data_IF_769612915892
#
_entry.id   IF_769612915892
#
_cell.length_a   1.000
_cell.length_b   1.000
_cell.length_c   1.000
_cell.angle_alpha   90.00
_cell.angle_beta   90.00
_cell.angle_gamma   90.00
#
_symmetry.space_group_name_H-M   'P 1'
#
loop_
_entity.id
_entity.type
_entity.pdbx_description
1 polymer ?
#
# COMPACT_ATOMS: atom_id res chain seq x y z
N UNK A 1 18.36 -16.02 -4.37
CA UNK A 1 18.03 -15.27 -2.93
C UNK A 1 17.11 -13.99 -2.81
N UNK A 2 16.51 -13.60 -2.08
CA UNK A 2 15.23 -12.92 -2.55
C UNK A 2 15.54 -10.94 -2.15
N UNK A 3 16.04 -10.00 -2.88
CA UNK A 3 16.36 -8.98 -3.10
C UNK A 3 15.33 -8.32 -1.82
N UNK A 4 15.78 -7.42 -1.38
CA UNK A 4 15.33 -6.73 0.13
C UNK A 4 15.09 -4.50 -0.62
N UNK A 5 14.05 -4.03 -0.66
CA UNK A 5 13.63 -3.30 -0.86
C UNK A 5 14.09 -2.34 0.39
N UNK A 6 14.70 -1.13 0.45
CA UNK A 6 14.73 -0.21 1.11
C UNK A 6 13.94 1.25 0.65
N UNK A 7 13.12 1.71 1.24
CA UNK A 7 12.19 2.62 1.15
C UNK A 7 12.99 4.14 2.09
N UNK A 8 12.58 4.90 2.14
CA UNK A 8 13.03 6.45 3.25
C UNK A 8 11.56 6.53 3.69
N UNK A 9 10.97 5.88 4.34
CA UNK A 9 9.52 6.17 5.17
C UNK A 9 10.15 6.47 6.36
N UNK A 10 11.20 6.00 7.30
CA UNK A 10 11.92 6.99 8.29
C UNK A 10 13.28 6.41 8.32
N UNK A 11 13.84 6.73 9.84
CA UNK A 11 15.56 6.71 9.70
C UNK A 11 15.54 5.53 9.99
N UNK A 12 15.42 4.52 9.96
CA UNK A 12 15.56 3.22 10.38
C UNK A 12 16.88 2.52 9.67
N UNK A 13 16.95 2.99 8.53
CA UNK A 13 18.34 2.10 7.56
C UNK A 13 19.33 3.02 6.80
N UNK A 14 19.10 3.95 7.84
CA UNK A 14 20.27 5.65 7.67
C UNK A 14 20.74 5.50 8.89
N UNK A 15 22.13 5.69 8.52
CA UNK A 15 23.11 5.76 9.80
C UNK A 15 23.20 7.80 9.63
N UNK A 16 23.20 8.30 8.85
CA UNK A 16 23.46 9.80 8.57
C UNK A 16 22.60 9.87 7.70
N UNK A 17 22.03 11.73 7.18
CA UNK A 17 21.32 12.26 5.92
C UNK A 17 22.03 13.63 6.44
N UNK A 18 22.21 14.20 5.29
CA UNK A 18 22.07 15.55 5.41
C UNK A 18 22.21 15.95 3.62
N UNK A 19 21.38 17.04 4.14
CA UNK A 19 21.19 18.30 2.79
C UNK A 19 19.83 17.36 2.07
N UNK A 20 19.29 16.49 2.39
CA UNK A 20 17.83 16.00 2.29
C UNK A 20 16.42 16.18 3.03
N UNK A 21 15.65 16.54 2.37
CA UNK A 21 14.26 16.15 3.36
C UNK A 21 13.43 14.94 2.79
N UNK A 22 12.89 14.65 3.27
CA UNK A 22 11.65 13.17 2.77
C UNK A 22 10.20 13.94 2.12
N UNK A 23 10.41 13.93 1.11
CA UNK A 23 9.37 14.05 0.41
C UNK A 23 7.92 13.10 -0.46
N UNK A 24 6.35 13.29 -0.41
CA UNK A 24 5.92 12.72 -1.11
C UNK A 24 5.76 12.02 -2.36
N UNK A 25 5.89 11.29 -2.71
CA UNK A 25 5.56 10.81 -4.09
C UNK A 25 4.28 11.57 -4.46
N UNK A 26 4.03 11.85 -5.67
CA UNK A 26 2.96 12.29 -6.52
C UNK A 26 2.27 11.53 -7.38
N UNK A 27 0.93 10.65 -7.01
CA UNK A 27 0.19 9.90 -7.89
C UNK A 27 -0.35 11.33 -8.85
N UNK A 28 -1.12 10.09 -9.93
CA UNK A 28 -1.54 11.31 -11.51
C UNK A 28 -2.36 10.35 -11.71
N UNK A 29 -3.61 10.96 -11.86
CA UNK A 29 -4.28 10.37 -12.25
C UNK A 29 -4.62 10.12 -13.73
N UNK A 30 -4.38 8.78 -14.27
CA UNK A 30 -4.08 8.84 -15.60
C UNK A 30 -5.56 8.53 -16.45
N UNK A 31 -6.74 7.74 -15.70
CA UNK A 31 -8.12 6.99 -15.93
C UNK A 31 -9.18 8.17 -14.87
N UNK A 32 -10.38 8.22 -15.62
CA UNK A 32 -11.36 8.43 -14.65
C UNK A 32 -12.61 7.57 -15.60
N UNK A 33 -13.08 6.63 -14.92
CA UNK A 33 -14.25 5.40 -15.07
C UNK A 33 -14.83 6.41 -14.60
N UNK A 34 -16.46 6.07 -15.46
CA UNK A 34 -17.71 6.35 -15.40
C UNK A 34 -18.64 5.16 -15.78
N UNK A 35 -19.31 4.28 -14.45
CA UNK A 35 -20.07 3.73 -15.09
C UNK A 35 -21.28 3.70 -15.81
N UNK A 36 -21.76 3.60 -17.07
CA UNK A 36 -22.81 4.00 -17.43
C UNK A 36 -24.17 3.45 -17.41
N UNK A 37 -23.93 2.14 -16.71
CA UNK A 37 -25.25 1.77 -16.08
C UNK A 37 -25.40 1.76 -14.40
N UNK A 38 -24.34 3.07 -14.12
CA UNK A 38 -24.99 2.91 -12.61
C UNK A 38 -25.14 4.45 -12.25
N UNK A 39 -25.82 5.46 -11.69
CA UNK A 39 -26.24 6.82 -11.76
C UNK A 39 -24.93 7.38 -11.00
N UNK A 40 -24.07 6.31 -9.81
CA UNK A 40 -22.51 7.07 -9.41
C UNK A 40 -22.12 5.34 -9.36
N UNK A 41 -20.67 5.38 -9.26
CA UNK A 41 -20.12 4.45 -8.60
C UNK A 41 -19.53 4.66 -7.83
N UNK A 42 -19.44 4.90 -6.29
CA UNK A 42 -18.89 5.05 -5.04
C UNK A 42 -18.31 4.25 -4.23
N UNK A 43 -18.32 2.99 -4.82
CA UNK A 43 -18.28 1.77 -3.97
C UNK A 43 -16.29 1.77 -4.04
N UNK A 44 -15.86 0.94 -3.85
CA UNK A 44 -14.63 0.85 -2.93
C UNK A 44 -13.88 0.00 -3.90
N UNK A 45 -13.10 0.38 -5.35
CA UNK A 45 -12.61 -0.61 -6.30
C UNK A 45 -11.71 -1.47 -5.82
N UNK A 46 -12.32 -3.12 -6.15
CA UNK A 46 -11.13 -4.50 -5.75
C UNK A 46 -10.63 -4.64 -7.39
N UNK A 47 -9.32 -4.69 -7.49
CA UNK A 47 -9.29 -4.92 -8.51
C UNK A 47 -8.24 -6.35 -8.79
N UNK A 48 -8.91 -7.00 -9.08
CA UNK A 48 -7.56 -8.33 -9.73
C UNK A 48 -7.45 -9.22 -11.07
N UNK A 49 -6.60 -9.35 -11.41
CA UNK A 49 -5.67 -9.94 -12.94
C UNK A 49 -6.18 -11.37 -12.81
N UNK A 50 -6.87 -11.67 -13.64
CA UNK A 50 -7.22 -13.12 -14.31
C UNK A 50 -6.18 -13.50 -15.04
N UNK A 51 -5.26 -14.18 -14.86
CA UNK A 51 -4.01 -14.94 -15.17
C UNK A 51 -4.99 -16.13 -16.73
N UNK A 52 -6.14 -16.49 -16.49
CA UNK A 52 -6.75 -17.33 -17.21
C UNK A 52 -7.22 -16.49 -18.20
N UNK A 53 -7.38 -15.85 -18.55
CA UNK A 53 -8.21 -14.90 -19.20
C UNK A 53 -7.08 -13.60 -19.76
N UNK A 54 -6.30 -13.41 -18.73
CA UNK A 54 -5.42 -12.70 -19.29
C UNK A 54 -5.87 -11.03 -19.13
N UNK A 55 -7.03 -10.64 -18.34
CA UNK A 55 -8.13 -9.91 -18.26
C UNK A 55 -7.90 -9.34 -16.64
N UNK A 56 -8.14 -7.80 -16.86
CA UNK A 56 -7.99 -7.43 -15.26
C UNK A 56 -10.10 -7.28 -14.85
N UNK A 57 -10.32 -7.46 -14.06
CA UNK A 57 -11.63 -7.20 -13.31
C UNK A 57 -11.76 -6.22 -12.08
N UNK A 58 -12.62 -5.07 -11.98
CA UNK A 58 -12.96 -4.13 -10.98
C UNK A 58 -14.53 -4.63 -10.43
N UNK A 59 -14.23 -4.75 -9.72
CA UNK A 59 -15.09 -5.01 -8.39
C UNK A 59 -15.45 -3.83 -8.07
N UNK A 60 -17.14 -3.12 -7.50
CA UNK A 60 -17.51 -1.97 -7.15
C UNK A 60 -18.44 -2.08 -6.68
N UNK A 61 -18.91 -0.91 -5.99
CA UNK A 61 -20.48 -0.53 -5.65
C UNK A 61 -20.85 0.32 -6.93
N UNK A 62 -22.32 0.48 -7.44
CA UNK A 62 -22.88 1.10 -8.02
C UNK A 62 -24.05 1.92 -7.43
N UNK A 63 -25.11 2.73 -7.85
CA UNK A 63 -26.28 2.78 -7.24
C UNK A 63 -26.71 2.68 -8.88
N UNK A 64 -27.87 2.17 -8.57
CA UNK A 64 -28.77 1.78 -9.69
C UNK A 64 -30.39 2.19 -9.29
N UNK A 65 -31.31 2.86 -9.52
CA UNK A 65 -32.28 3.21 -9.23
C UNK A 65 -32.29 3.17 -7.71
N UNK A 66 -31.81 3.83 -7.42
CA UNK A 66 -31.19 4.16 -5.48
C UNK A 66 -30.93 3.20 -5.05
N UNK A 67 -30.56 2.04 -5.09
CA UNK A 67 -30.37 0.81 -4.95
C UNK A 67 -28.36 0.44 -4.82
N UNK A 68 -27.86 0.42 -3.55
CA UNK A 68 -26.68 -0.26 -3.89
C UNK A 68 -26.72 -1.65 -4.28
N UNK A 69 -26.07 -1.66 -5.55
CA UNK A 69 -25.52 -3.26 -6.19
C UNK A 69 -24.10 -3.34 -6.13
N UNK A 70 -23.44 -4.22 -6.50
CA UNK A 70 -21.95 -4.93 -6.53
C UNK A 70 -22.03 -4.78 -7.92
N UNK A 71 -21.11 -4.26 -8.88
CA UNK A 71 -21.14 -4.07 -10.43
C UNK A 71 -19.41 -4.77 -10.80
N UNK A 72 -19.27 -5.21 -11.51
CA UNK A 72 -17.89 -5.61 -12.53
C UNK A 72 -17.81 -4.79 -13.49
N UNK A 73 -16.31 -4.42 -14.21
CA UNK A 73 -16.21 -3.72 -15.15
C UNK A 73 -14.64 -4.74 -15.50
N UNK A 74 -14.35 -4.71 -16.78
CA UNK A 74 -13.29 -5.77 -17.42
C UNK A 74 -12.35 -4.56 -18.14
N UNK A 75 -11.02 -5.10 -18.32
CA UNK A 75 -9.80 -3.69 -18.91
C UNK A 75 -9.13 -5.11 -19.19
N UNK A 76 -7.92 -4.81 -19.94
CA UNK A 76 -7.21 -5.42 -21.28
C UNK A 76 -5.96 -5.13 -20.36
N UNK A 77 -5.34 -3.60 -20.13
CA UNK A 77 -4.51 -2.97 -19.94
C UNK A 77 -4.41 -2.63 -18.19
N UNK A 78 -5.58 -2.88 -17.54
CA UNK A 78 -5.73 -1.93 -16.15
C UNK A 78 -5.97 -1.05 -15.84
N UNK A 79 -5.90 -0.11 -16.93
CA UNK A 79 -6.36 1.12 -17.00
C UNK A 79 -7.80 1.52 -17.47
N UNK A 80 -8.34 1.50 -18.49
CA UNK A 80 -9.14 1.56 -19.10
C UNK A 80 -10.36 0.44 -19.13
N UNK A 81 -11.36 0.63 -18.12
CA UNK A 81 -12.56 -0.16 -18.22
C UNK A 81 -13.73 0.25 -18.86
N UNK A 82 -14.15 -0.97 -18.74
CA UNK A 82 -15.65 -1.42 -19.66
C UNK A 82 -16.29 -2.04 -18.46
N UNK A 83 -17.59 -1.82 -18.87
CA UNK A 83 -18.82 -2.90 -17.90
C UNK A 83 -18.44 -4.25 -18.62
N UNK A 84 -18.58 -5.12 -17.39
CA UNK A 84 -18.78 -6.37 -18.10
C UNK A 84 -20.07 -6.51 -17.80
N UNK A 85 -20.77 -7.25 -18.68
CA UNK A 85 -22.19 -7.67 -19.14
C UNK A 85 -22.12 -9.47 -18.27
N UNK A 86 -22.46 -9.53 -16.90
CA UNK A 86 -22.51 -10.50 -16.58
C UNK A 86 -24.14 -11.25 -16.36
N UNK A 87 -25.06 -10.19 -16.59
CA UNK A 87 -26.50 -10.89 -16.42
C UNK A 87 -26.89 -12.15 -16.83
N UNK A 88 -26.33 -12.48 -17.70
CA UNK A 88 -26.77 -13.83 -18.20
C UNK A 88 -25.81 -15.08 -17.42
N UNK A 89 -24.80 -14.49 -17.16
CA UNK A 89 -23.64 -15.55 -16.34
C UNK A 89 -24.09 -16.13 -14.67
N UNK A 90 -24.15 -14.71 -14.26
CA UNK A 90 -24.36 -14.57 -12.64
C UNK A 90 -25.14 -15.51 -12.29
N UNK A 91 -26.42 -15.84 -12.79
CA UNK A 91 -27.16 -16.26 -12.55
C UNK A 91 -28.49 -15.53 -11.46
N UNK A 92 -28.38 -14.19 -11.71
CA UNK A 92 -29.02 -13.24 -10.87
C UNK A 92 -30.37 -14.02 -11.68
N UNK A 93 -31.36 -13.27 -11.14
CA UNK A 93 -33.19 -13.44 -11.38
C UNK A 93 -33.85 -12.05 -12.17
N UNK A 94 -33.13 -11.27 -10.85
CA UNK A 94 -33.51 -9.89 -11.68
C UNK A 94 -32.52 -8.77 -11.09
N UNK A 95 -31.56 -8.59 -11.89
CA UNK A 95 -30.20 -8.22 -12.13
C UNK A 95 -30.83 -6.43 -12.28
N UNK A 96 -30.18 -5.15 -11.09
CA UNK A 96 -30.62 -4.75 -11.35
C UNK A 96 -29.86 -3.31 -12.82
N UNK A 97 -28.43 -3.72 -13.24
CA UNK A 97 -27.93 -3.53 -14.26
C UNK A 97 -27.02 -4.66 -14.88
N UNK A 98 -27.14 -4.36 -16.33
CA UNK A 98 -26.32 -5.77 -16.98
C UNK A 98 -24.51 -6.02 -16.12
N UNK A 99 -24.18 -5.16 -15.64
CA UNK A 99 -22.81 -5.69 -15.02
C UNK A 99 -23.04 -5.89 -13.30
N UNK A 100 -23.94 -6.45 -13.31
CA UNK A 100 -24.51 -6.49 -11.65
C UNK A 100 -24.10 -7.89 -11.43
N UNK A 101 -23.58 -8.29 -9.93
CA UNK A 101 -22.40 -9.44 -9.84
C UNK A 101 -22.98 -10.43 -8.44
N UNK A 102 -23.69 -9.30 -7.49
CA UNK A 102 -24.47 -9.91 -6.51
C UNK A 102 -25.72 -9.58 -6.29
N UNK A 103 -26.85 -10.41 -5.94
CA UNK A 103 -28.38 -9.51 -5.69
C UNK A 103 -28.05 -8.49 -4.62
N UNK A 104 -29.05 -7.29 -4.44
CA UNK A 104 -28.67 -6.05 -3.70
C UNK A 104 -28.69 -6.20 -2.29
N UNK A 105 -27.11 -6.53 -1.65
CA UNK A 105 -27.32 -7.40 -0.45
C UNK A 105 -26.18 -6.46 0.45
N UNK A 106 -26.41 -5.13 0.40
CA UNK A 106 -25.14 -4.18 0.74
C UNK A 106 -24.29 -4.08 0.63
N UNK A 107 -23.58 -3.22 1.25
CA UNK A 107 -21.99 -2.75 0.18
C UNK A 107 -20.96 -3.83 0.04
N UNK A 108 -20.74 -4.12 -1.05
CA UNK A 108 -19.25 -4.57 -0.75
C UNK A 108 -18.20 -3.74 -0.44
N UNK A 109 -17.52 -4.21 0.61
CA UNK A 109 -16.45 -3.71 1.19
C UNK A 109 -15.11 -3.53 0.63
N UNK A 110 -15.06 -5.28 0.11
CA UNK A 110 -13.76 -5.61 -0.88
C UNK A 110 -13.68 -6.92 -1.63
N UNK A 111 -13.26 -7.40 -2.47
CA UNK A 111 -12.96 -8.59 -3.17
C UNK A 111 -11.31 -8.70 -3.11
N UNK A 112 -11.04 -9.87 -2.29
CA UNK A 112 -9.60 -10.18 -1.99
C UNK A 112 -9.46 -11.17 -2.73
N UNK A 113 -7.99 -11.14 -3.27
CA UNK A 113 -8.00 -13.11 -4.00
C UNK A 113 -6.85 -13.50 -2.82
N UNK A 114 -7.60 -14.85 -2.38
CA UNK A 114 -6.95 -15.51 -1.37
C UNK A 114 -5.99 -16.79 -2.43
N UNK A 115 -5.03 -16.80 -2.95
CA UNK A 115 -3.80 -17.48 -3.71
C UNK A 115 -3.94 -18.94 -2.53
N UNK A 116 -3.64 -18.66 -1.29
CA UNK A 116 -3.76 -20.16 -0.76
C UNK A 116 -5.28 -20.86 -0.64
N UNK A 117 -6.23 -20.59 -1.36
CA UNK A 117 -7.29 -21.25 -1.57
C UNK A 117 -7.42 -21.88 -2.85
N UNK A 118 -8.52 -23.02 -2.68
CA UNK A 118 -8.99 -23.62 -4.10
C UNK A 118 -9.35 -22.66 -5.13
N UNK A 119 -9.02 -23.16 -6.59
CA UNK A 119 -9.47 -21.96 -7.45
C UNK A 119 -11.15 -21.42 -7.42
N UNK A 120 -11.74 -22.42 -6.93
CA UNK A 120 -13.26 -22.81 -6.63
C UNK A 120 -13.69 -21.41 -5.49
N UNK A 121 -12.77 -21.04 -4.66
CA UNK A 121 -13.10 -20.26 -3.45
C UNK A 121 -11.97 -18.79 -3.69
N UNK A 122 -11.40 -18.79 -4.75
CA UNK A 122 -10.03 -18.11 -4.41
C UNK A 122 -10.38 -16.65 -4.28
N UNK A 123 -11.53 -15.81 -5.02
CA UNK A 123 -12.13 -14.61 -4.62
C UNK A 123 -12.54 -14.75 -3.28
N UNK A 124 -12.71 -13.89 -2.31
CA UNK A 124 -13.07 -13.41 -1.52
C UNK A 124 -14.37 -12.10 -1.49
N UNK A 125 -15.34 -12.00 -1.03
CA UNK A 125 -15.71 -10.70 -0.70
C UNK A 125 -16.62 -10.79 0.40
N UNK A 126 -15.80 -9.55 0.78
CA UNK A 126 -16.04 -9.17 2.11
C UNK A 126 -17.42 -8.23 2.05
N UNK A 127 -18.54 -8.35 2.48
CA UNK A 127 -19.71 -7.35 2.56
C UNK A 127 -20.26 -7.27 3.83
N UNK A 128 -20.89 -5.80 3.66
CA UNK A 128 -21.27 -5.16 5.03
C UNK A 128 -22.62 -4.85 4.88
N UNK A 129 -23.64 -5.23 5.47
CA UNK A 129 -24.98 -4.79 5.61
C UNK A 129 -25.27 -3.93 6.61
N UNK A 130 -25.36 -2.91 6.08
CA UNK A 130 -26.53 -1.32 6.91
C UNK A 130 -27.19 -1.77 7.13
N UNK A 131 -28.05 -2.16 8.13
CA UNK A 131 -29.73 -1.62 8.17
C UNK A 131 -29.91 -0.48 9.22
N UNK A 132 -30.04 0.88 7.83
CA UNK A 132 -30.05 2.15 8.77
C UNK A 132 -31.38 2.28 9.41
N UNK A 133 -32.12 1.16 10.02
CA UNK A 133 -33.61 1.02 10.84
C UNK A 133 -33.02 0.57 12.11
N UNK A 134 -32.19 -0.61 12.02
CA UNK A 134 -32.30 -1.01 13.13
C UNK A 134 -30.71 -1.07 13.59
N UNK A 135 -30.27 -0.59 14.45
CA UNK A 135 -28.69 -0.51 15.35
C UNK A 135 -28.44 -1.60 15.90
N UNK A 136 -28.81 -2.77 15.60
CA UNK A 136 -28.76 -3.91 16.26
C UNK A 136 -28.41 -5.24 15.79
N UNK A 137 -28.12 -5.95 14.79
CA UNK A 137 -27.80 -6.86 14.09
C UNK A 137 -26.67 -6.67 12.63
N UNK A 138 -25.43 -6.49 12.63
CA UNK A 138 -24.90 -6.45 11.10
C UNK A 138 -24.49 -8.02 10.61
N UNK A 139 -24.94 -8.19 9.93
CA UNK A 139 -24.43 -9.55 9.84
C UNK A 139 -23.84 -9.23 8.27
N UNK A 140 -22.14 -9.15 8.59
CA UNK A 140 -21.00 -9.03 7.57
C UNK A 140 -20.64 -10.60 6.78
N UNK A 141 -21.28 -10.87 5.86
CA UNK A 141 -21.54 -12.47 5.04
C UNK A 141 -20.00 -12.25 4.49
N UNK A 142 -19.59 -13.52 4.52
CA UNK A 142 -18.30 -13.61 3.41
C UNK A 142 -18.89 -14.24 2.13
N UNK A 143 -18.66 -13.76 1.07
CA UNK A 143 -18.79 -14.51 -0.60
C UNK A 143 -17.66 -15.11 -0.92
N UNK A 144 -17.80 -16.50 -1.88
CA UNK A 144 -16.57 -17.01 -2.53
C UNK A 144 -17.07 -17.23 -4.05
N UNK A 145 -16.08 -17.11 -4.79
CA UNK A 145 -16.21 -17.17 -6.33
C UNK A 145 -14.78 -17.53 -6.85
N UNK A 146 -14.44 -18.23 -8.29
CA UNK A 146 -13.74 -18.90 -8.63
C UNK A 146 -13.77 -18.03 -9.97
N UNK A 147 -14.80 -16.93 -10.39
CA UNK A 147 -14.39 -16.60 -11.67
C UNK A 147 -15.19 -14.60 -11.23
N UNK A 148 -15.14 -14.28 -10.40
CA UNK A 148 -15.80 -13.21 -9.90
C UNK A 148 -17.33 -12.66 -10.57
N UNK A 149 -17.94 -14.16 -11.16
CA UNK A 149 -19.31 -13.50 -11.47
C UNK A 149 -20.31 -14.18 -10.47
N UNK A 150 -20.35 -15.50 -10.37
CA UNK A 150 -20.98 -16.31 -9.72
C UNK A 150 -20.36 -16.70 -8.26
N UNK A 151 -21.23 -15.64 -6.78
CA UNK A 151 -20.70 -15.58 -5.84
C UNK A 151 -21.99 -16.58 -4.84
N UNK A 152 -20.82 -17.82 -4.33
CA UNK A 152 -21.76 -17.98 -3.47
C UNK A 152 -21.36 -17.94 -1.50
N UNK A 153 -22.57 -17.46 -1.16
CA UNK A 153 -22.80 -16.96 0.61
C UNK A 153 -21.91 -18.35 1.68
N UNK A 154 -21.22 -17.31 2.30
CA UNK A 154 -20.68 -18.92 3.29
C UNK A 154 -21.58 -18.68 4.19
N UNK A 155 -21.52 -19.23 5.29
CA UNK A 155 -22.34 -19.95 6.61
C UNK A 155 -21.58 -19.12 7.61
N UNK A 156 -20.72 -17.96 7.41
CA UNK A 156 -20.00 -17.35 8.38
C UNK A 156 -20.21 -16.02 8.44
N UNK A 157 -19.57 -15.68 9.46
CA UNK A 157 -19.95 -14.28 9.44
C UNK A 157 -18.05 -13.71 9.87
N UNK A 158 -17.65 -12.49 8.79
CA UNK A 158 -16.29 -11.87 9.25
C UNK A 158 -15.93 -10.95 10.09
N UNK A 159 -17.35 -10.51 10.29
CA UNK A 159 -17.34 -9.01 11.47
C UNK A 159 -18.96 -9.18 12.13
N UNK A 160 -18.93 -8.73 13.74
CA UNK A 160 -19.90 -8.42 14.68
C UNK A 160 -20.57 -7.36 14.28
N UNK A 161 -19.74 -6.07 14.16
CA UNK A 161 -19.99 -4.68 14.44
C UNK A 161 -20.56 -4.28 12.67
N UNK A 162 -20.69 -2.59 13.09
CA UNK A 162 -20.75 -2.22 11.48
C UNK A 162 -19.39 -1.89 11.34
N UNK A 163 -19.14 -2.58 10.70
CA UNK A 163 -17.65 -1.97 9.54
C UNK A 163 -18.25 -1.58 8.59
N UNK A 164 -19.09 -0.74 8.07
CA UNK A 164 -19.19 -0.22 7.35
C UNK A 164 -17.81 0.22 6.51
N UNK A 165 -17.82 0.38 5.28
CA UNK A 165 -17.22 0.42 4.07
C UNK A 165 -15.80 1.25 4.39
N UNK A 166 -14.75 0.34 3.98
CA UNK A 166 -13.15 0.20 4.18
C UNK A 166 -12.73 -0.61 4.61
N UNK A 167 -13.18 -1.84 4.43
CA UNK A 167 -13.01 -3.19 5.18
C UNK A 167 -11.61 -3.38 4.26
N UNK A 168 -10.67 -3.78 4.46
CA UNK A 168 -9.89 -4.95 3.08
C UNK A 168 -8.95 -5.86 3.76
N UNK A 169 -8.93 -7.12 3.30
CA UNK A 169 -8.11 -7.82 3.15
C UNK A 169 -6.87 -7.98 2.51
N UNK A 170 -5.64 -8.33 3.05
CA UNK A 170 -4.56 -8.70 2.30
C UNK A 170 -4.13 -9.80 3.19
N UNK A 171 -3.07 -10.71 2.50
CA UNK A 171 -2.17 -11.87 3.02
C UNK A 171 -1.06 -11.25 4.15
N UNK A 172 -0.78 -11.27 5.36
CA UNK A 172 0.66 -11.45 6.23
C UNK A 172 1.35 -12.73 6.16
N UNK A 173 2.53 -12.18 4.99
CA UNK A 173 3.55 -13.44 5.30
C UNK A 173 4.45 -13.61 6.42
N UNK A 174 4.00 -12.58 6.99
CA UNK A 174 5.00 -12.59 8.21
C UNK A 174 4.19 -13.26 9.40
N UNK A 175 2.82 -13.38 9.19
CA UNK A 175 1.72 -13.65 10.17
C UNK A 175 1.46 -15.15 9.83
N UNK A 176 1.93 -15.70 8.47
CA UNK A 176 1.28 -16.30 8.17
C UNK A 176 -0.19 -16.56 7.81
N UNK A 177 -0.37 -15.17 7.81
CA UNK A 177 -2.25 -15.44 8.19
C UNK A 177 -2.95 -14.49 7.24
N UNK A 178 -4.12 -14.18 6.54
CA UNK A 178 -5.25 -13.13 6.42
C UNK A 178 -5.18 -12.27 7.18
N UNK A 179 -5.15 -10.80 6.76
CA UNK A 179 -5.37 -9.78 7.99
C UNK A 179 -6.78 -9.03 7.07
N UNK A 180 -7.37 -8.69 7.79
CA UNK A 180 -8.63 -7.33 7.39
C UNK A 180 -8.27 -6.55 8.29
N UNK A 181 -8.21 -5.04 7.53
CA UNK A 181 -8.29 -4.03 8.09
C UNK A 181 -9.90 -3.56 8.16
N UNK A 182 -10.06 -3.28 9.00
CA UNK A 182 -12.05 -2.59 9.60
C UNK A 182 -12.25 -1.86 10.87
N UNK A 183 -13.30 -1.53 10.42
CA UNK A 183 -13.66 -0.32 11.72
C UNK A 183 -14.21 -0.96 12.44
N UNK A 184 -13.41 -0.75 14.24
CA UNK A 184 -13.65 -1.52 15.56
C UNK A 184 -15.13 -1.05 16.02
N UNK A 185 -15.77 -0.44 15.91
CA UNK A 185 -17.01 -0.18 16.35
C UNK A 185 -18.19 1.02 15.68
N UNK A 186 -18.98 1.57 16.12
CA UNK A 186 -19.73 2.45 15.27
C UNK A 186 -19.55 3.75 15.73
N UNK A 187 -18.62 3.92 16.83
CA UNK A 187 -18.40 5.27 17.59
C UNK A 187 -17.78 6.42 16.35
N UNK A 188 -16.71 6.68 17.06
CA UNK A 188 -15.49 7.54 15.94
C UNK A 188 -14.81 6.87 14.97
N UNK A 189 -14.96 6.93 14.00
CA UNK A 189 -14.11 6.17 12.87
C UNK A 189 -12.57 6.30 13.01
N UNK A 190 -12.40 4.55 13.52
CA UNK A 190 -10.72 4.53 14.05
C UNK A 190 -10.81 3.20 13.24
N UNK A 191 -8.98 2.47 12.90
CA UNK A 191 -9.15 1.37 12.73
C UNK A 191 -8.55 0.19 13.11
N UNK A 192 -9.12 -0.65 13.47
CA UNK A 192 -9.04 -2.29 13.52
C UNK A 192 -8.45 -2.91 13.09
N UNK A 193 -8.02 -3.92 13.37
CA UNK A 193 -7.35 -5.55 12.56
C UNK A 193 -8.00 -6.63 13.21
N UNK A 194 -8.48 -7.15 12.20
CA UNK A 194 -8.72 -8.92 12.42
C UNK A 194 -7.86 -9.94 11.92
N UNK A 195 -7.46 -11.13 11.86
CA UNK A 195 -7.04 -11.79 11.79
C UNK A 195 -7.18 -13.48 11.05
N UNK A 196 -7.23 -13.91 10.77
CA UNK A 196 -7.65 -15.43 10.09
C UNK A 196 -6.68 -15.91 9.45
N UNK A 197 -6.85 -17.40 9.60
CA UNK A 197 -6.49 -18.35 9.04
C UNK A 197 -6.71 -18.98 7.50
N UNK A 198 -7.93 -19.26 7.58
CA UNK A 198 -9.09 -19.94 6.56
C UNK A 198 -10.16 -19.24 6.25
N UNK A 199 -10.49 -18.15 6.52
CA UNK A 199 -11.74 -17.21 6.34
C UNK A 199 -12.65 -18.54 7.19
N UNK A 200 -12.87 -18.90 7.76
CA UNK A 200 -14.14 -19.45 8.74
C UNK A 200 -13.98 -18.98 10.54
N UNK A 201 -13.15 -18.83 10.95
CA UNK A 201 -12.86 -18.49 12.01
C UNK A 201 -11.89 -17.26 12.12
N UNK A 202 -12.26 -16.44 12.88
CA UNK A 202 -12.00 -14.81 13.08
C UNK A 202 -11.46 -14.31 14.20
N UNK A 203 -10.42 -13.74 14.71
CA UNK A 203 -10.07 -13.09 15.77
C UNK A 203 -11.13 -12.16 16.54
N UNK A 204 -11.39 -11.46 17.38
CA UNK A 204 -11.48 -10.31 17.53
C UNK A 204 -10.73 -8.96 16.99
N UNK A 205 -11.74 -7.99 16.90
CA UNK A 205 -11.27 -6.90 16.56
C UNK A 205 -10.30 -6.33 17.05
N UNK A 206 -8.90 -5.78 16.71
CA UNK A 206 -7.62 -5.13 17.41
C UNK A 206 -7.78 -3.67 17.34
N UNK A 207 -7.75 -2.52 17.63
CA UNK A 207 -7.50 -1.08 17.53
C UNK A 207 -5.92 -1.33 17.02
N UNK A 208 -5.73 -0.61 16.16
CA UNK A 208 -4.31 -0.14 15.28
C UNK A 208 -3.94 1.11 15.36
N UNK A 209 -5.32 1.53 14.37
CA UNK A 209 -4.57 3.29 14.56
C UNK A 209 -5.99 4.33 14.98
N UNK A 210 -6.13 5.27 15.71
CA UNK A 210 -6.85 6.07 15.86
C UNK A 210 -6.71 7.96 15.93
N UNK A 211 -7.24 8.67 15.69
CA UNK A 211 -6.81 10.02 15.32
C UNK A 211 -5.72 10.52 16.56
N UNK A 212 -4.65 11.15 16.60
CA UNK A 212 -4.03 11.81 17.42
C UNK A 212 -4.33 13.41 18.16
N UNK A 213 -3.47 13.72 18.70
CA UNK A 213 -2.65 15.51 18.92
C UNK A 213 -2.88 16.24 17.75
N UNK A 214 -1.87 15.51 17.40
CA UNK A 214 -1.55 16.29 15.91
C UNK A 214 -2.29 16.03 14.39
N UNK A 215 -3.68 15.57 14.83
CA UNK A 215 -4.54 15.61 13.70
C UNK A 215 -5.64 16.66 14.14
N UNK A 216 -6.46 17.15 13.02
CA UNK A 216 -7.04 18.01 13.23
C UNK A 216 -8.14 17.78 14.00
N UNK A 217 -8.55 18.46 15.06
CA UNK A 217 -9.67 17.74 16.37
C UNK A 217 -10.67 17.46 15.92
N UNK A 218 -11.45 17.37 15.21
CA UNK A 218 -12.64 16.23 14.29
C UNK A 218 -12.52 15.62 13.09
N UNK A 219 -11.18 15.12 12.71
CA UNK A 219 -10.31 14.36 11.90
C UNK A 219 -10.57 12.87 12.36
N UNK A 220 -11.23 12.31 11.57
CA UNK A 220 -11.70 10.21 11.96
C UNK A 220 -11.11 9.75 10.70
N UNK A 221 -10.46 8.70 11.21
CA UNK A 221 -10.01 7.89 10.21
C UNK A 221 -10.73 6.55 9.72
N UNK A 222 -10.98 7.32 8.41
CA UNK A 222 -12.09 6.27 7.82
C UNK A 222 -11.69 5.02 7.58
N UNK A 223 -11.26 4.95 7.15
CA UNK A 223 -10.42 3.36 6.65
C UNK A 223 -9.11 3.48 6.06
N UNK A 224 -8.29 2.02 5.67
CA UNK A 224 -6.40 2.16 5.81
C UNK A 224 -6.53 1.20 4.86
N UNK A 225 -7.08 0.79 3.47
CA UNK A 225 -6.63 0.01 2.76
C UNK A 225 -4.77 -0.62 2.38
N UNK A 226 -5.27 -1.60 2.98
CA UNK A 226 -3.34 -2.05 2.99
C UNK A 226 -2.76 -3.03 2.06
N UNK A 227 -2.30 -2.88 1.43
CA UNK A 227 -1.20 -3.98 0.36
C UNK A 227 0.15 -4.24 1.14
N UNK A 228 0.47 -5.51 0.77
CA UNK A 228 1.79 -6.11 0.61
C UNK A 228 2.54 -5.27 -0.10
N UNK A 229 3.65 -4.82 -0.40
CA UNK A 229 4.53 -4.59 -1.49
C UNK A 229 6.29 -5.01 -0.48
N UNK A 230 6.79 -5.53 -1.62
CA UNK A 230 7.70 -5.98 -1.66
C UNK A 230 8.23 -6.48 0.11
N UNK A 231 9.09 -5.52 0.62
CA UNK A 231 9.16 -6.24 2.35
C UNK A 231 8.28 -5.26 3.10
N UNK A 232 7.12 -4.28 3.02
CA UNK A 232 6.97 -3.53 3.53
C UNK A 232 5.15 -3.74 2.94
N UNK A 233 4.19 -3.07 4.27
CA UNK A 233 3.05 -3.08 3.50
C UNK A 233 2.92 -1.40 3.96
N UNK A 234 1.58 -1.48 2.91
CA UNK A 234 1.70 0.61 2.62
C UNK A 234 0.01 0.42 2.66
N UNK A 235 0.01 1.76 3.47
CA UNK A 235 -1.55 1.60 3.36
C UNK A 235 -1.82 2.83 3.21
N UNK A 236 -3.07 2.99 2.52
CA UNK A 236 -3.71 4.78 2.68
C UNK A 236 -4.75 4.93 3.55
N UNK A 237 -4.39 5.63 4.63
CA UNK A 237 -5.02 6.38 5.51
C UNK A 237 -6.12 7.63 5.28
N UNK A 238 -7.13 6.94 5.16
CA UNK A 238 -8.32 8.20 4.28
C UNK A 238 -9.11 8.75 5.90
N UNK A 239 -8.39 9.89 5.50
CA UNK A 239 -9.05 10.89 6.69
C UNK A 239 -9.76 12.08 6.59
N UNK A 240 -11.12 11.74 7.10
CA UNK A 240 -12.22 12.15 7.14
C UNK A 240 -12.19 13.97 8.08
N UNK A 241 -12.05 14.70 7.14
CA UNK A 241 -12.03 16.35 7.72
C UNK A 241 -13.28 16.67 7.88
N UNK A 242 -14.16 16.44 9.81
CA UNK A 242 -15.31 17.19 9.40
C UNK A 242 -14.97 18.41 10.27
N UNK A 243 -15.29 19.19 9.35
CA UNK A 243 -16.03 20.89 9.28
C UNK A 243 -16.27 21.51 10.77
N UNK A 244 -17.08 21.27 11.26
CA UNK A 244 -17.83 21.70 12.83
C UNK A 244 -18.70 20.24 13.09
N UNK A 245 -18.77 20.42 14.72
CA UNK A 245 -19.11 19.41 15.64
C UNK A 245 -21.07 19.31 15.00
N UNK A 246 -21.37 20.63 15.14
CA UNK A 246 -22.12 20.55 14.57
C UNK A 246 -23.00 20.37 13.20
N UNK A 247 -22.25 20.29 12.14
CA UNK A 247 -22.47 19.51 10.80
C UNK A 247 -22.42 17.95 10.51
N UNK A 248 -21.66 17.30 12.24
CA UNK A 248 -21.56 15.95 12.27
C UNK A 248 -22.70 15.50 11.79
N UNK A 249 -23.95 15.88 12.18
CA UNK A 249 -25.36 14.92 11.96
C UNK A 249 -25.53 14.95 10.91
N UNK A 250 -24.95 15.42 9.96
CA UNK A 250 -25.30 15.29 7.99
C UNK A 250 -24.29 14.08 7.83
N UNK A 251 -22.58 13.93 8.61
CA UNK A 251 -21.04 13.39 8.37
C UNK A 251 -20.82 13.92 6.70
N UNK A 252 -21.35 15.55 6.93
CA UNK A 252 -20.51 16.40 5.70
C UNK A 252 -18.99 16.67 6.08
N UNK A 253 -18.26 16.70 4.93
CA UNK A 253 -16.64 16.87 5.05
C UNK A 253 -16.24 16.22 4.07
N UNK A 254 -14.80 16.60 3.58
CA UNK A 254 -13.99 16.50 2.64
C UNK A 254 -13.58 14.63 3.33
N UNK A 255 -13.13 13.88 2.02
CA UNK A 255 -11.81 12.89 2.44
C UNK A 255 -11.10 12.95 1.56
N UNK A 256 -9.45 12.94 1.87
CA UNK A 256 -8.25 12.89 1.44
C UNK A 256 -7.88 11.27 2.06
N UNK A 257 -6.06 10.92 1.23
CA UNK A 257 -5.53 10.17 2.03
C UNK A 257 -4.06 10.26 2.19
N UNK A 258 -3.91 9.64 3.44
CA UNK A 258 -2.27 9.98 3.92
C UNK A 258 -1.70 8.47 3.94
N UNK A 259 -0.60 8.88 3.32
CA UNK A 259 0.52 7.43 3.48
C UNK A 259 0.58 6.86 4.62
N UNK A 260 1.03 5.80 4.87
CA UNK A 260 0.92 4.99 5.88
C UNK A 260 1.76 3.31 5.81
N UNK A 261 2.64 3.51 6.55
CA UNK A 261 3.67 2.00 6.15
C UNK A 261 4.16 1.21 7.73
N UNK A 262 4.18 -0.47 7.48
CA UNK A 262 4.50 -1.10 8.50
C UNK A 262 5.35 -2.08 7.72
N UNK A 263 6.19 -2.34 8.53
CA UNK A 263 6.98 -3.65 8.44
C UNK A 263 6.85 -4.89 8.69
N UNK A 264 5.52 -5.00 9.29
CA UNK A 264 5.06 -6.50 9.91
C UNK A 264 3.44 -6.34 9.93
N UNK A 265 2.83 -5.40 8.75
CA UNK A 265 1.88 -5.25 8.81
C UNK A 265 0.24 -5.30 9.84
N UNK A 266 1.22 -5.31 11.29
CA UNK A 266 0.17 -4.96 12.43
C UNK A 266 0.41 -3.54 12.75
N UNK A 267 2.04 -3.06 13.26
CA UNK A 267 2.08 -1.68 13.57
C UNK A 267 2.23 -0.83 12.64
N UNK A 268 1.35 0.16 12.21
CA UNK A 268 1.26 0.92 11.38
C UNK A 268 2.51 2.26 11.80
N UNK A 269 3.09 3.26 10.91
CA UNK A 269 3.70 4.25 10.74
C UNK A 269 3.19 5.42 10.06
N UNK A 270 2.78 6.21 10.33
CA UNK A 270 2.32 7.54 9.27
C UNK A 270 3.77 8.16 8.95
N UNK A 271 4.08 8.47 8.27
CA UNK A 271 5.69 8.87 7.82
C UNK A 271 4.69 10.69 7.63
N UNK A 272 5.00 11.67 6.76
CA UNK A 272 4.50 12.75 6.43
C UNK A 272 3.58 12.42 6.71
N UNK A 273 2.57 13.55 7.57
CA UNK A 273 1.09 13.72 7.93
C UNK A 273 0.37 14.80 6.89
N UNK A 274 0.69 14.66 5.21
CA UNK A 274 0.38 15.28 4.51
C UNK A 274 -0.84 14.52 3.22
N UNK A 275 -1.65 14.79 2.79
CA UNK A 275 -2.16 13.99 2.00
C UNK A 275 -1.64 13.66 0.65
N UNK A 276 -1.30 12.28 0.62
CA UNK A 276 -0.52 11.78 -0.64
C UNK A 276 -2.19 11.56 -1.94
N UNK A 277 -3.01 11.47 -1.72
CA UNK A 277 -4.02 11.68 -2.81
C UNK A 277 -5.17 12.42 -1.99
N UNK A 278 -5.01 13.48 -2.64
CA UNK A 278 -5.30 14.72 -2.28
C UNK A 278 -6.56 15.26 -3.44
N UNK A 279 -7.66 15.96 -3.00
CA UNK A 279 -9.13 16.64 -3.32
C UNK A 279 -8.51 17.46 -4.31
N UNK A 280 -6.97 17.32 -4.95
CA UNK A 280 -6.96 18.82 -6.16
C UNK A 280 -6.29 17.58 -7.30
N UNK A 281 -6.22 16.62 -7.06
CA UNK A 281 -5.39 15.52 -8.04
C UNK A 281 -6.19 15.77 -9.26
N UNK A 282 -7.29 15.74 -9.56
CA UNK A 282 -8.76 16.23 -10.59
C UNK A 282 -10.10 16.64 -9.79
N UNK A 283 -10.93 17.34 -11.50
CA UNK A 283 -12.48 17.60 -10.77
C UNK A 283 -13.12 17.15 -9.83
N UNK A 284 -12.83 15.55 -10.40
CA UNK A 284 -13.82 14.49 -9.75
C UNK A 284 -13.23 14.11 -8.59
N UNK A 285 -12.35 14.66 -7.79
CA UNK A 285 -11.44 14.35 -6.51
C UNK A 285 -11.69 15.32 -5.65
N UNK A 286 -12.80 16.33 -5.83
CA UNK A 286 -13.09 17.77 -5.23
C UNK A 286 -13.06 17.47 -3.26
N UNK A 287 -14.20 16.31 -3.40
CA UNK A 287 -14.82 16.60 -2.42
C UNK A 287 -14.28 15.40 -1.51
N UNK A 288 -14.22 14.11 -2.38
CA UNK A 288 -13.69 12.50 -1.15
C UNK A 288 -12.99 12.15 -2.59
N UNK A 289 -11.48 11.07 -2.04
CA UNK A 289 -11.06 10.26 -2.85
C UNK A 289 -10.55 9.16 -1.72
N UNK A 290 -11.02 7.59 -2.54
CA UNK A 290 -10.96 6.48 -1.61
C UNK A 290 -9.79 5.68 -2.36
N UNK A 291 -8.60 5.88 -2.41
CA UNK A 291 -7.67 4.73 -2.48
C UNK A 291 -8.12 3.80 -2.06
N UNK A 292 -8.07 2.72 -2.91
CA UNK A 292 -9.11 1.28 -2.37
C UNK A 292 -8.05 -0.31 -3.02
N UNK A 293 -7.33 0.22 -3.84
CA UNK A 293 -6.72 -0.77 -4.84
C UNK A 293 -5.88 -0.49 -5.05
N UNK A 294 -3.94 -1.77 -4.53
CA UNK A 294 -2.61 -1.49 -5.80
C UNK A 294 -2.77 -2.14 -6.22
N UNK A 295 -1.94 -1.88 -7.57
CA UNK A 295 -1.57 -3.24 -7.95
C UNK A 295 -0.77 -2.55 -9.28
N UNK A 296 0.30 -3.89 -10.03
CA UNK A 296 1.29 -3.58 -10.97
C UNK A 296 0.63 -4.48 -12.08
N UNK A 297 0.46 -3.43 -13.55
CA UNK A 297 -0.04 -3.81 -14.20
C UNK A 297 0.89 -4.84 -15.02
N UNK A 298 0.46 -5.50 -16.10
CA UNK A 298 1.18 -5.99 -16.92
C UNK A 298 2.56 -5.48 -17.70
N UNK A 299 2.50 -4.10 -17.52
CA UNK A 299 3.63 -3.52 -18.14
C UNK A 299 4.45 -2.51 -16.83
N UNK A 300 4.57 -3.03 -15.82
CA UNK A 300 5.31 -2.95 -14.58
C UNK A 300 4.58 -1.31 -14.16
N UNK A 301 3.62 -0.88 -14.78
CA UNK A 301 2.92 0.68 -14.32
C UNK A 301 2.41 0.11 -12.64
N UNK A 302 2.76 0.99 -11.77
CA UNK A 302 2.25 0.91 -10.19
C UNK A 302 0.82 2.28 -10.61
N UNK A 303 -0.40 1.03 -10.25
CA UNK A 303 -1.23 1.66 -10.46
C UNK A 303 -2.01 1.48 -9.00
N UNK A 304 -3.13 2.70 -9.02
CA UNK A 304 -4.02 2.34 -7.78
C UNK A 304 -4.98 2.96 -8.23
N UNK A 305 -6.12 1.97 -8.05
CA UNK A 305 -7.89 2.44 -8.02
C UNK A 305 -8.14 3.04 -7.00
N UNK A 306 -9.34 3.92 -6.97
CA UNK A 306 -9.38 5.37 -6.18
C UNK A 306 -11.30 5.64 -6.28
N UNK A 307 -12.16 5.20 -5.77
CA UNK A 307 -13.33 5.92 -5.61
C UNK A 307 -13.62 7.66 -5.23
N UNK A 308 -14.12 8.33 -6.29
CA UNK A 308 -13.82 9.96 -6.01
C UNK A 308 -15.24 10.53 -6.33
N UNK A 309 -15.36 11.95 -5.70
CA UNK A 309 -16.40 12.39 -6.21
C UNK A 309 -15.90 13.84 -6.13
N UNK A 310 -17.03 14.39 -6.65
CA UNK A 310 -16.46 15.85 -6.83
C UNK A 310 -17.04 16.59 -5.57
N UNK A 311 -18.19 16.12 -5.08
CA UNK A 311 -19.13 16.36 -3.93
C UNK A 311 -18.02 15.52 -2.34
N UNK A 312 -18.33 16.12 -1.60
CA UNK A 312 -18.09 15.91 0.24
C UNK A 312 -19.23 14.64 0.28
N UNK A 313 -18.94 14.15 1.19
CA UNK A 313 -19.32 12.97 2.14
C UNK A 313 -20.33 13.09 2.61
N UNK A 314 -21.70 12.70 2.18
CA UNK A 314 -23.16 13.15 2.71
C UNK A 314 -24.05 13.96 1.94
N UNK A 315 -23.24 13.81 0.69
CA UNK A 315 -24.06 14.45 -0.32
C UNK A 315 -24.70 13.21 -1.33
N UNK A 316 -25.36 12.57 -1.30
CA UNK A 316 -26.30 11.23 -2.03
C UNK A 316 -26.29 11.30 -3.35
N UNK A 317 -26.29 12.84 -3.91
CA UNK A 317 -27.24 12.97 -5.12
C UNK A 317 -26.22 12.89 -6.17
N UNK A 318 -24.78 12.13 -5.99
CA UNK A 318 -23.61 13.26 -6.89
C UNK A 318 -22.65 11.36 -7.63
N UNK A 319 -22.62 11.92 -8.78
CA UNK A 319 -22.15 11.11 -9.92
C UNK A 319 -20.34 10.60 -9.39
N UNK A 320 -20.57 10.11 -8.28
CA UNK A 320 -19.02 8.70 -8.48
C UNK A 320 -18.01 8.27 -9.28
N UNK A 321 -17.43 8.37 -8.95
CA UNK A 321 -16.55 7.71 -10.69
C UNK A 321 -15.07 7.04 -9.38
N UNK A 322 -14.63 6.48 -10.38
CA UNK A 322 -13.32 5.77 -10.04
C UNK A 322 -11.98 5.94 -11.22
N UNK A 323 -11.32 6.48 -10.05
CA UNK A 323 -10.18 7.20 -10.26
C UNK A 323 -8.83 6.28 -10.46
N UNK A 324 -8.34 5.78 -11.54
CA UNK A 324 -6.72 5.17 -11.69
C UNK A 324 -5.78 6.20 -11.93
N UNK A 325 -4.90 6.06 -11.20
CA UNK A 325 -4.00 6.69 -10.56
C UNK A 325 -2.21 6.18 -10.84
N UNK A 326 -1.66 6.60 -11.69
CA UNK A 326 -0.45 6.29 -11.39
C UNK A 326 1.01 6.54 -10.34
N UNK A 327 1.18 6.15 -9.74
CA UNK A 327 2.84 6.20 -9.25
C UNK A 327 4.06 5.61 -9.76
N UNK A 328 4.98 6.51 -9.69
CA UNK A 328 6.40 6.28 -9.83
C UNK A 328 6.70 4.53 -8.89
N UNK A 329 7.57 3.85 -9.43
CA UNK A 329 7.80 2.60 -8.93
C UNK A 329 8.20 2.64 -7.78
N UNK A 330 8.10 2.18 -6.65
CA UNK A 330 8.38 2.59 -5.50
C UNK A 330 9.19 3.91 -4.49
N UNK A 331 8.00 5.00 -5.67
CA UNK A 331 8.00 6.71 -5.41
C UNK A 331 6.83 6.83 -4.11
N UNK A 332 6.36 6.36 -3.65
CA UNK A 332 6.03 6.39 -2.60
C UNK A 332 6.51 7.53 -1.42
N UNK A 333 7.50 8.09 -1.40
CA UNK A 333 7.94 8.88 -0.57
C UNK A 333 9.82 9.04 -1.37
N UNK A 334 10.35 10.09 -1.31
CA UNK A 334 12.02 10.30 -1.73
C UNK A 334 12.58 11.03 -0.63
N UNK A 335 13.97 10.91 -0.84
CA UNK A 335 15.44 12.03 -0.12
C UNK A 335 15.06 13.31 -1.50
N UNK A 336 14.99 14.18 -1.55
CA UNK A 336 14.82 14.91 -2.36
C UNK A 336 15.89 16.04 -1.57
N UNK A 337 16.33 16.73 -2.77
CA UNK A 337 17.64 17.74 -2.64
C UNK A 337 17.40 19.03 -3.41
N UNK A 338 17.42 20.49 -3.37
CA UNK A 338 17.57 21.45 -4.34
C UNK A 338 19.07 21.55 -4.84
N UNK A 339 19.99 21.52 -4.13
CA UNK A 339 21.58 21.70 -4.03
C UNK A 339 22.54 20.26 -4.23
N UNK A 340 22.47 19.96 -3.17
CA UNK A 340 23.35 18.80 -2.62
C UNK A 340 22.92 18.09 -1.47
N UNK A 341 22.67 16.53 -1.12
CA UNK A 341 22.71 15.65 -0.20
C UNK A 341 23.54 14.76 -0.16
N UNK A 342 23.63 14.09 1.14
CA UNK A 342 24.42 12.92 0.94
C UNK A 342 23.54 11.65 2.13
N UNK A 343 23.82 10.28 1.81
CA UNK A 343 23.03 9.88 2.61
C UNK A 343 23.68 8.39 2.93
N UNK A 344 24.24 7.92 4.11
CA UNK A 344 24.87 6.63 4.39
C UNK A 344 23.81 5.59 4.83
N UNK A 345 23.84 5.11 4.48
CA UNK A 345 23.18 3.19 5.30
C UNK A 345 23.69 2.93 6.70
N UNK A 346 22.92 2.39 7.25
CA UNK A 346 23.27 1.51 8.11
C UNK A 346 24.15 0.32 7.42
N UNK A 347 25.09 -0.29 8.56
CA UNK A 347 25.42 -1.58 8.44
C UNK A 347 24.45 -2.39 7.73
N UNK A 348 25.03 -3.17 6.43
CA UNK A 348 24.20 -3.90 5.78
C UNK A 348 24.94 -5.30 5.30
N UNK A 349 24.48 -6.32 5.47
CA UNK A 349 25.72 -7.65 5.45
C UNK A 349 24.55 -7.54 3.88
N UNK A 350 26.15 -7.69 3.04
CA UNK A 350 25.93 -8.00 1.19
C UNK A 350 26.26 -9.38 1.25
N UNK A 351 25.40 -10.18 0.25
CA UNK A 351 25.07 -11.53 -0.41
C UNK A 351 25.24 -11.74 -1.53
N UNK A 352 25.92 -10.90 -2.12
CA UNK A 352 26.31 -10.69 -3.76
C UNK A 352 25.23 -10.10 -4.68
N UNK A 353 25.35 -10.07 -5.87
CA UNK A 353 24.38 -9.45 -7.04
C UNK A 353 24.35 -8.08 -6.82
N UNK A 354 23.28 -7.47 -7.62
CA UNK A 354 23.46 -6.32 -8.20
C UNK A 354 22.63 -5.35 -6.58
N UNK A 355 23.75 -3.90 -6.57
CA UNK A 355 22.49 -3.25 -5.94
C UNK A 355 22.27 -1.81 -6.88
N UNK A 356 21.29 -1.71 -6.84
CA UNK A 356 20.21 -0.86 -7.84
C UNK A 356 19.30 0.11 -7.05
N UNK A 357 19.76 1.41 -7.36
CA UNK A 357 19.17 2.93 -6.95
C UNK A 357 17.85 3.27 -8.30
N UNK A 358 16.71 3.44 -7.56
CA UNK A 358 16.13 4.15 -8.04
C UNK A 358 15.45 5.83 -7.90
N UNK A 359 16.26 6.31 -8.81
CA UNK A 359 16.86 7.76 -8.54
C UNK A 359 16.50 8.82 -9.65
N UNK A 360 15.98 9.83 -9.57
CA UNK A 360 16.20 10.94 -10.26
C UNK A 360 16.94 12.19 -10.13
N UNK A 361 18.10 12.29 -11.02
CA UNK A 361 19.29 13.55 -10.16
C UNK A 361 20.24 13.94 -11.45
N UNK A 362 20.65 15.22 -11.01
CA UNK A 362 21.70 15.94 -11.92
C UNK A 362 23.03 15.44 -12.00
N UNK A 363 23.40 14.72 -10.66
CA UNK A 363 24.18 13.78 -10.53
C UNK A 363 24.19 13.03 -9.43
N UNK A 364 24.73 11.57 -9.45
CA UNK A 364 24.93 10.57 -8.12
C UNK A 364 26.41 10.14 -8.66
N UNK A 365 26.70 9.63 -7.40
CA UNK A 365 27.73 9.32 -7.07
C UNK A 365 27.81 8.10 -5.86
N UNK A 366 28.65 7.24 -6.15
CA UNK A 366 28.22 6.44 -4.58
C UNK A 366 29.69 5.59 -4.29
N UNK A 367 29.52 5.65 -2.82
CA UNK A 367 30.91 4.71 -2.47
C UNK A 367 30.34 4.08 -1.21
N UNK A 368 31.56 3.12 -0.90
CA UNK A 368 31.41 1.92 0.09
C UNK A 368 32.16 1.92 1.12
N UNK A 369 32.11 1.86 2.25
CA UNK A 369 32.64 1.71 3.51
C UNK A 369 32.30 0.48 4.15
N UNK A 370 33.56 -0.49 4.58
CA UNK A 370 33.14 -0.98 6.39
C UNK A 370 33.52 -0.57 7.62
N UNK A 371 33.78 -0.88 8.89
CA UNK A 371 34.00 -0.89 9.74
C UNK A 371 35.12 -1.84 10.38
N UNK A 372 35.20 -1.48 11.98
CA UNK A 372 35.97 -2.37 12.53
C UNK A 372 35.35 -3.32 13.27
N UNK A 373 34.23 -3.59 13.20
CA UNK A 373 33.01 -4.53 14.22
C UNK A 373 33.48 -5.82 14.18
N UNK A 374 34.20 -6.20 13.11
CA UNK A 374 34.93 -7.37 13.24
C UNK A 374 35.74 -7.94 14.16
N UNK A 375 36.31 -6.83 14.23
CA UNK A 375 37.85 -6.69 15.20
C UNK A 375 37.26 -6.41 16.73
N UNK A 376 36.58 -5.59 16.90
CA UNK A 376 36.10 -5.29 18.19
C UNK A 376 34.40 -5.24 18.26
N UNK A 377 33.88 -6.80 17.72
CA UNK A 377 32.08 -7.25 17.81
C UNK A 377 31.50 -6.83 18.93
N UNK A 378 32.13 -6.08 19.94
CA UNK A 378 31.88 -5.82 21.52
C UNK A 378 31.49 -5.03 21.93
N UNK A 379 32.07 -3.75 20.78
CA UNK A 379 31.87 -1.95 20.84
C UNK A 379 30.81 -1.71 20.09
N UNK A 380 29.49 -1.66 21.31
CA UNK A 380 28.33 -1.62 21.19
C UNK A 380 28.03 0.10 21.01
N UNK A 381 28.59 0.92 20.88
CA UNK A 381 29.20 2.12 21.12
C UNK A 381 28.83 3.52 19.84
N UNK A 382 30.33 2.94 19.25
CA UNK A 382 30.57 3.37 18.23
C UNK A 382 31.54 2.38 16.72
N UNK A 383 31.32 2.38 15.64
CA UNK A 383 32.46 1.73 14.92
C UNK A 383 33.11 2.80 13.74
N UNK A 384 34.44 2.64 13.81
CA UNK A 384 34.46 3.88 12.65
C UNK A 384 34.71 3.30 11.24
N UNK A 385 34.29 4.41 10.67
CA UNK A 385 33.55 3.75 9.33
C UNK A 385 35.06 4.03 8.42
N UNK A 386 35.13 3.17 7.68
CA UNK A 386 36.91 2.57 7.05
C UNK A 386 36.62 2.48 5.44
N UNK A 387 36.85 3.39 4.58
CA UNK A 387 36.46 3.85 2.94
C UNK A 387 37.25 2.46 2.38
N UNK A 388 36.25 1.40 1.90
CA UNK A 388 36.98 0.61 0.58
C UNK A 388 37.60 1.10 -0.59
N UNK A 389 38.77 1.20 -0.60
CA UNK A 389 39.46 1.89 -1.73
C UNK A 389 39.43 2.05 -3.06
N UNK A 390 38.91 0.67 -3.64
CA UNK A 390 38.31 0.43 -4.87
C UNK A 390 36.74 0.82 -4.80
N UNK A 391 36.20 1.10 -3.97
CA UNK A 391 34.81 1.61 -4.21
C UNK A 391 34.29 3.43 -3.74
N UNK A 392 35.76 4.06 -3.99
CA UNK A 392 35.10 5.36 -3.93
C UNK A 392 34.39 6.58 -4.73
N UNK A 393 33.70 7.19 -4.62
CA UNK A 393 33.16 8.46 -5.24
C UNK A 393 33.99 8.17 -6.74
N UNK A 394 35.19 8.81 -7.20
CA UNK A 394 36.18 8.89 -7.86
C UNK A 394 35.97 7.61 -8.59
N UNK A 395 36.21 6.22 -8.31
CA UNK A 395 35.82 5.00 -8.93
C UNK A 395 34.58 4.79 -9.07
N UNK A 396 33.74 5.37 -8.80
CA UNK A 396 32.00 5.20 -9.23
C UNK A 396 31.69 5.58 -10.36
N UNK A 397 31.12 4.66 -11.68
CA UNK A 397 30.05 4.98 -12.37
C UNK A 397 29.23 5.80 -11.91
N UNK A 398 29.39 7.07 -12.15
CA UNK A 398 28.15 8.24 -11.54
C UNK A 398 27.31 8.34 -12.65
N UNK A 399 25.83 8.24 -12.14
CA UNK A 399 24.64 8.74 -13.06
C UNK A 399 24.24 9.54 -12.73
N UNK A 400 23.40 10.29 -13.75
CA UNK A 400 22.65 11.27 -14.16
C UNK A 400 21.71 10.88 -15.05
N UNK A 401 20.17 11.51 -14.80
CA UNK A 401 18.81 11.73 -15.89
C UNK A 401 17.98 10.92 -14.74
N UNK A 402 16.71 10.26 -15.08
CA UNK A 402 15.77 9.60 -13.86
C UNK A 402 15.96 7.60 -14.60
N UNK A 403 16.13 7.47 -13.63
CA UNK A 403 15.95 5.70 -13.96
C UNK A 403 15.18 5.04 -12.65
N UNK A 404 14.38 3.77 -12.94
CA UNK A 404 14.27 3.33 -11.68
C UNK A 404 15.11 1.99 -11.37
N UNK A 405 16.26 1.72 -11.93
CA UNK A 405 17.43 0.82 -12.23
C UNK A 405 18.62 1.19 -12.06
N UNK A 406 19.33 2.10 -11.80
CA UNK A 406 20.87 1.90 -11.45
C UNK A 406 21.18 1.16 -10.97
N UNK A 407 22.38 0.22 -11.66
CA UNK A 407 22.97 -0.80 -10.79
C UNK A 407 24.46 0.08 -10.80
N UNK A 408 24.58 -0.18 -9.31
CA UNK A 408 26.04 0.67 -8.91
C UNK A 408 27.54 -0.44 -9.26
N UNK A 409 28.62 0.19 -10.08
CA UNK A 409 29.28 -0.32 -10.41
C UNK A 409 30.45 0.84 -10.25
N UNK A 410 31.76 0.42 -10.08
CA UNK A 410 33.11 1.00 -10.14
C UNK A 410 34.02 0.69 -11.01
N UNK A 411 34.91 1.44 -11.53
CA UNK A 411 36.11 1.09 -12.50
C UNK A 411 36.94 0.00 -11.80
N UNK A 412 37.33 0.01 -10.60
CA UNK A 412 38.49 -0.65 -10.04
C UNK A 412 37.62 -2.01 -8.99
N UNK A 413 36.42 -1.37 -8.65
CA UNK A 413 35.88 -2.61 -7.66
C UNK A 413 35.06 -3.66 -8.06
N UNK A 414 35.04 -4.86 -7.99
CA UNK A 414 34.14 -5.64 -8.15
C UNK A 414 33.24 -6.20 -6.83
N UNK A 415 32.22 -5.70 -6.72
CA UNK A 415 31.29 -6.45 -5.82
C UNK A 415 30.97 -7.44 -5.70
N UNK A 416 31.38 -8.64 -5.97
CA UNK A 416 31.33 -9.51 -5.56
C UNK A 416 32.28 -10.29 -4.52
N UNK A 417 33.73 -9.40 -4.40
CA UNK A 417 34.69 -9.34 -3.77
C UNK A 417 33.88 -9.09 -1.97
N UNK A 418 32.67 -8.46 -2.03
CA UNK A 418 32.30 -8.43 -1.02
C UNK A 418 31.69 -8.98 -0.53
N UNK A 419 31.27 -10.28 -1.01
CA UNK A 419 30.05 -10.98 -0.96
C UNK A 419 30.49 -11.68 0.53
N UNK A 420 29.34 -11.61 1.29
CA UNK A 420 29.48 -11.95 2.76
C UNK A 420 30.17 -10.82 3.64
N UNK A 421 30.39 -9.92 3.35
CA UNK A 421 31.11 -8.73 4.46
C UNK A 421 29.74 -7.62 4.82
N UNK A 422 29.94 -6.88 5.44
CA UNK A 422 29.26 -5.77 6.01
C UNK A 422 29.83 -4.63 5.46
N UNK A 423 28.69 -3.73 4.27
CA UNK A 423 29.03 -2.49 4.01
C UNK A 423 28.22 -1.82 4.17
N UNK A 424 28.30 -0.47 4.14
CA UNK A 424 28.00 0.86 3.87
C UNK A 424 27.60 1.60 2.92
N UNK A 425 26.39 1.86 2.28
CA UNK A 425 26.18 2.62 1.09
C UNK A 425 26.10 4.54 1.33
N UNK A 426 27.23 4.85 0.40
CA UNK A 426 26.91 6.62 0.58
C UNK A 426 26.81 6.55 -0.71
N UNK A 427 25.55 7.55 -1.06
CA UNK A 427 25.01 8.23 -2.43
C UNK A 427 25.30 9.57 -1.95
N UNK A 428 25.79 10.42 -2.40
CA UNK A 428 25.99 11.28 -3.10
C UNK A 428 25.03 12.04 -4.00
N UNK A 429 23.98 12.92 -3.89
CA UNK A 429 23.24 13.52 -5.15
C UNK A 429 23.22 14.71 -5.13
N UNK A 430 23.35 15.55 -6.14
CA UNK A 430 23.10 17.01 -6.68
C UNK A 430 21.77 17.35 -7.80
N UNK A 431 20.73 17.89 -6.73
CA UNK A 431 19.56 18.27 -7.22
C UNK A 431 18.61 17.12 -7.78
N UNK A 432 18.24 16.23 -6.93
CA UNK A 432 17.33 15.04 -7.55
C UNK A 432 16.55 14.54 -6.27
N UNK A 433 16.14 13.09 -6.66
CA UNK A 433 15.56 12.65 -5.44
C UNK A 433 16.15 11.37 -5.50
N UNK A 434 15.77 10.34 -4.71
CA UNK A 434 15.99 9.06 -4.33
C UNK A 434 15.45 8.11 -3.42
N UNK A 435 14.58 7.31 -4.35
CA UNK A 435 13.15 6.65 -4.01
C UNK A 435 13.61 5.87 -3.39
N UNK A 436 14.45 4.61 -3.75
CA UNK A 436 14.85 3.24 -3.17
C UNK A 436 16.38 2.70 -3.38
N UNK A 437 16.86 1.80 -2.53
CA UNK A 437 17.83 1.27 -2.69
C UNK A 437 17.33 -0.08 -2.93
N UNK A 438 17.71 -1.03 -3.51
CA UNK A 438 17.48 -2.80 -3.50
C UNK A 438 18.76 -3.52 -4.34
N UNK A 439 18.96 -4.51 -3.28
CA UNK A 439 19.91 -5.31 -3.13
C UNK A 439 19.81 -6.67 -2.50
N UNK A 440 20.19 -7.65 -2.51
CA UNK A 440 20.73 -8.89 -1.98
C UNK A 440 21.53 -8.30 -0.14
N UNK A 441 20.69 -7.22 0.16
CA UNK A 441 21.32 -6.50 1.71
C UNK A 441 20.81 -6.96 2.92
N UNK A 442 21.42 -7.44 3.57
CA UNK A 442 20.24 -7.66 5.33
C UNK A 442 21.25 -6.47 5.80
N UNK A 443 19.98 -5.30 6.74
CA UNK A 443 20.37 -4.21 7.33
C UNK A 443 20.50 -4.68 8.64
N UNK A 444 21.93 -4.65 9.52
CA UNK A 444 22.41 -5.03 10.58
C UNK A 444 22.82 -4.03 11.80
N UNK A 445 21.44 -4.28 12.99
CA UNK A 445 21.83 -3.48 14.14
C UNK A 445 22.82 -4.15 15.19
N UNK A 446 23.22 -2.87 15.65
CA UNK A 446 24.66 -2.57 16.62
C UNK A 446 24.80 -4.24 17.16
N UNK A 447 23.71 -4.87 17.61
CA UNK A 447 23.62 -6.19 18.59
C UNK A 447 23.55 -7.39 17.17
N UNK A 448 23.08 -7.13 16.07
CA UNK A 448 23.45 -7.91 15.29
C UNK A 448 24.78 -7.99 14.69
N UNK A 449 25.20 -7.12 14.71
CA UNK A 449 26.79 -6.96 14.44
C UNK A 449 27.33 -7.94 15.15
N UNK A 450 27.29 -7.93 16.16
CA UNK A 450 27.83 -8.63 17.88
C UNK A 450 27.75 -10.55 17.09
N UNK A 451 26.71 -10.43 17.56
CA UNK A 451 26.14 -11.49 16.59
C UNK A 451 26.74 -12.47 15.80
N UNK A 452 26.61 -11.24 14.57
CA UNK A 452 27.20 -12.46 13.52
C UNK A 452 28.91 -12.13 13.09
N UNK A 453 29.27 -11.59 14.00
CA UNK A 453 30.90 -11.59 14.11
C UNK A 453 31.51 -12.75 14.70
N UNK A 454 30.60 -13.02 16.26
CA UNK A 454 31.25 -14.14 17.11
C UNK A 454 30.10 -15.11 16.75
N UNK A 455 29.13 -15.26 16.90
CA UNK A 455 28.58 -16.58 16.29
C UNK A 455 27.94 -16.94 14.54
N UNK A 456 28.17 -16.26 13.88
CA UNK A 456 27.57 -15.70 12.43
C UNK A 456 25.80 -16.19 12.12
N UNK A 457 25.24 -16.01 13.13
CA UNK A 457 23.94 -15.43 13.29
C UNK A 457 23.86 -14.03 12.63
N UNK A 458 22.60 -14.54 11.36
CA UNK A 458 22.38 -13.21 10.71
C UNK A 458 20.75 -12.96 10.69
N UNK A 459 20.42 -12.09 11.38
CA UNK A 459 19.17 -11.27 11.93
C UNK A 459 18.20 -11.91 10.47
N UNK A 460 17.23 -12.29 11.14
CA UNK A 460 15.79 -12.30 9.99
C UNK A 460 14.80 -11.14 9.83
N UNK A 461 14.99 -10.75 8.67
CA UNK A 461 14.69 -9.31 8.61
C UNK A 461 13.04 -9.21 8.65
N UNK A 462 12.54 -10.61 8.72
CA UNK A 462 10.83 -10.53 8.67
C UNK A 462 9.98 -10.08 9.77
N UNK A 463 11.35 -10.31 10.54
CA UNK A 463 10.54 -10.21 12.16
C UNK A 463 10.77 -8.77 13.20
N UNK A 464 11.46 -7.49 12.26
CA UNK A 464 11.66 -6.57 12.58
C UNK A 464 10.90 -5.60 12.86
N UNK A 465 9.66 -5.02 13.55
CA UNK A 465 8.72 -4.43 13.56
C UNK A 465 8.59 -3.43 14.95
#
# INVERSE_FOLDING_TARGET
MKENLFLFFDDKNKLSRNGFERKLGKPKVVEIYKDPNAYTAIGFPAIWYDEDKGKYHMFYNGYVDGKCAPLAAISDDGIHFTPRNTASESGLKNPFAPNQIMEGCGELANVYVDLKAPKSERLKALVTYGDSKTTRIINDPLYTSADGIRWLRQPVQWHNHAAEPGAMAFYNPVLDKHTIIARPDAGVRRIGLIETSDFKTFSDIRLVMTPDSLDEPLAEHYGMPTFPYENYFIGFLWIFHVPNVRERKYYKGTVDAQLVYSYNGTNFNRTLREPFFTNYDAPETKGMVYPSSMYVNREGRLLVAASASENEHGYFKDKGVIAIYELRKDGFISLHTEDSGDVITIPMLYRGGDIKVNLKAEHCSCALYTDDSDKKPLNLLTHELIPLEDFTHENCEEFSGDTLCWSLRWKKGDLESLNGKIIYIELKVKKGEVYSIKGNLTPMMICDLARYHLHGIVPDITGIG
#
